data_IF_929943738860
#
_entry.id   IF_929943738860
#
_cell.length_a   1.000
_cell.length_b   1.000
_cell.length_c   1.000
_cell.angle_alpha   90.00
_cell.angle_beta   90.00
_cell.angle_gamma   90.00
#
_symmetry.space_group_name_H-M   'P 1'
#
loop_
_entity.id
_entity.type
_entity.pdbx_description
1 polymer ?
#
# COMPACT_ATOMS: atom_id res chain seq x y z
N UNK A 1 -4.28 -7.46 0.11
CA UNK A 1 -3.28 -8.10 1.89
C UNK A 1 -3.60 -7.56 2.83
N UNK A 2 -4.11 -8.68 3.79
CA UNK A 2 -4.65 -7.63 4.72
C UNK A 2 -3.00 -7.89 5.94
N UNK A 3 -2.53 -6.90 6.44
CA UNK A 3 -1.72 -7.28 7.19
C UNK A 3 -1.58 -5.91 8.46
N UNK A 4 -2.74 -6.47 10.06
CA UNK A 4 -2.78 -6.13 11.12
C UNK A 4 -1.66 -5.81 12.17
N UNK A 5 -0.53 -6.09 11.81
CA UNK A 5 0.63 -6.54 13.23
C UNK A 5 1.43 -5.21 13.16
N UNK A 6 1.47 -5.01 14.56
CA UNK A 6 1.68 -3.74 15.38
C UNK A 6 3.32 -3.67 15.07
N UNK A 7 3.97 -5.33 14.60
CA UNK A 7 5.67 -5.22 14.47
C UNK A 7 5.79 -6.17 13.39
N UNK A 8 7.04 -5.98 12.41
CA UNK A 8 7.32 -7.01 11.63
C UNK A 8 8.89 -6.61 11.13
N UNK A 9 9.52 -7.37 11.54
CA UNK A 9 11.17 -7.42 11.26
C UNK A 9 11.47 -7.07 9.57
N UNK A 10 10.61 -7.61 8.35
CA UNK A 10 11.08 -7.53 7.31
C UNK A 10 9.81 -7.22 6.15
N UNK A 11 9.85 -6.34 6.27
CA UNK A 11 8.79 -5.98 5.05
C UNK A 11 8.48 -6.21 3.58
N UNK A 12 9.19 -7.51 2.83
CA UNK A 12 8.95 -7.97 2.11
C UNK A 12 7.64 -8.49 1.24
N UNK A 13 6.52 -8.46 2.48
CA UNK A 13 4.75 -8.94 1.81
C UNK A 13 4.95 -7.42 1.33
N UNK A 14 4.68 -6.64 2.16
CA UNK A 14 4.36 -5.05 2.00
C UNK A 14 4.83 -4.58 0.27
N UNK A 15 6.03 -4.91 -0.13
CA UNK A 15 6.53 -4.40 -1.24
C UNK A 15 6.23 -5.31 -2.29
N UNK A 16 6.10 -6.83 -2.22
CA UNK A 16 5.55 -7.63 -3.27
C UNK A 16 3.44 -7.56 -3.54
N UNK A 17 3.14 -7.06 -2.45
CA UNK A 17 1.81 -6.73 -2.75
C UNK A 17 1.03 -6.01 -3.91
N UNK A 18 1.80 -4.60 -3.80
CA UNK A 18 1.66 -3.65 -5.14
C UNK A 18 2.16 -4.35 -6.43
N UNK A 19 2.92 -5.07 -6.40
CA UNK A 19 3.96 -5.49 -7.60
C UNK A 19 2.62 -6.61 -8.61
N UNK A 20 1.80 -7.10 -7.72
CA UNK A 20 0.68 -8.16 -7.91
C UNK A 20 -0.67 -7.31 -8.03
N UNK A 21 -0.90 -5.91 -7.94
CA UNK A 21 -1.87 -5.32 -7.78
C UNK A 21 -2.66 -5.46 -6.60
N UNK A 22 -2.47 -5.66 -5.55
CA UNK A 22 -2.99 -6.45 -4.24
C UNK A 22 -2.59 -4.68 -3.47
N UNK A 23 -3.25 -4.16 -3.55
CA UNK A 23 -3.88 -3.07 -2.51
C UNK A 23 -3.53 -3.38 -1.12
N UNK A 24 -2.25 -2.95 -0.03
CA UNK A 24 -2.37 -3.53 1.33
C UNK A 24 -3.24 -2.61 2.28
N UNK A 25 -3.72 -2.88 3.66
CA UNK A 25 -4.16 -2.39 3.92
C UNK A 25 -3.63 -2.41 6.05
N UNK A 26 -2.59 -0.94 5.72
CA UNK A 26 -1.21 -1.05 6.64
C UNK A 26 -1.86 -0.22 8.02
N UNK A 27 -2.28 -0.63 9.41
CA UNK A 27 -1.35 0.45 10.43
C UNK A 27 -0.27 1.44 10.50
N UNK A 28 -1.12 2.66 10.67
CA UNK A 28 0.40 4.01 10.81
C UNK A 28 1.30 3.45 12.06
N UNK A 29 2.06 2.40 12.12
CA UNK A 29 3.23 1.67 12.95
C UNK A 29 4.72 1.82 12.58
N UNK A 30 5.51 2.50 12.52
CA UNK A 30 6.80 2.19 12.10
C UNK A 30 7.36 1.96 11.04
N UNK A 31 8.21 1.06 10.64
CA UNK A 31 9.05 1.24 8.88
C UNK A 31 8.22 0.90 7.77
N UNK A 32 6.67 0.54 8.31
CA UNK A 32 5.74 0.53 7.26
C UNK A 32 5.68 1.86 6.58
N UNK A 33 5.82 2.85 7.42
CA UNK A 33 5.33 4.26 6.59
C UNK A 33 6.28 4.06 5.61
N UNK A 34 7.44 3.75 5.61
CA UNK A 34 8.64 4.48 4.42
C UNK A 34 8.47 3.83 3.25
N UNK A 35 6.95 2.83 2.69
CA UNK A 35 6.86 2.24 1.79
C UNK A 35 5.40 1.65 1.39
N UNK A 36 4.82 2.78 2.07
CA UNK A 36 2.85 2.45 1.92
C UNK A 36 3.01 3.72 2.04
N UNK A 37 1.92 4.66 1.02
CA UNK A 37 1.19 5.86 1.54
C UNK A 37 -0.29 5.16 1.19
N UNK A 38 -1.24 6.60 1.71
CA UNK A 38 -2.30 6.52 1.59
C UNK A 38 -3.21 6.66 0.37
N UNK A 39 -3.86 5.92 -0.54
CA UNK A 39 -4.15 6.35 -1.74
C UNK A 39 -5.41 7.27 -2.02
N UNK A 40 -4.67 8.35 -2.75
CA UNK A 40 -5.62 9.76 -3.05
C UNK A 40 -5.83 9.40 -4.49
N UNK A 41 -6.93 8.73 -4.84
CA UNK A 41 -7.13 8.39 -6.30
C UNK A 41 -7.75 9.98 -6.96
N UNK A 42 -7.95 11.19 -5.98
CA UNK A 42 -8.25 12.55 -7.17
C UNK A 42 -7.11 12.92 -7.69
N UNK A 43 -5.67 12.75 -6.84
CA UNK A 43 -4.32 13.39 -6.61
C UNK A 43 -3.65 12.41 -7.26
N UNK A 44 -4.17 10.62 -7.67
CA UNK A 44 -3.03 9.72 -8.13
C UNK A 44 -1.74 9.86 -7.19
N UNK A 45 -2.04 9.34 -6.16
CA UNK A 45 -0.95 9.52 -5.68
C UNK A 45 -1.41 7.85 -4.50
N UNK A 46 -0.16 7.59 -3.88
CA UNK A 46 -0.25 6.83 -2.95
C UNK A 46 -0.37 5.13 -3.42
N UNK A 47 -0.25 4.59 -2.47
CA UNK A 47 -0.31 2.92 -2.92
C UNK A 47 -1.18 1.50 -1.79
N UNK A 48 -1.56 2.34 -0.88
CA UNK A 48 -2.63 1.33 0.02
C UNK A 48 -3.59 1.68 0.77
N UNK A 49 -4.12 1.43 1.60
CA UNK A 49 -5.02 2.20 2.64
C UNK A 49 -4.34 2.17 4.09
N UNK A 50 -3.46 2.96 4.36
CA UNK A 50 -3.28 3.17 5.72
C UNK A 50 -4.25 4.17 6.59
N UNK A 51 -4.20 3.19 7.90
CA UNK A 51 -4.91 4.15 8.87
C UNK A 51 -4.45 4.17 10.40
N UNK A 52 -4.98 5.44 10.72
CA UNK A 52 -3.90 5.82 12.23
C UNK A 52 -4.14 5.49 13.34
N UNK A 53 -5.49 4.89 13.89
CA UNK A 53 -6.39 4.34 14.75
C UNK A 53 -5.83 3.05 14.72
N UNK A 54 -5.32 2.37 15.86
CA UNK A 54 -5.07 0.96 16.18
C UNK A 54 -6.37 0.31 16.97
N UNK A 55 -7.40 0.60 16.44
CA UNK A 55 -8.84 -0.09 17.15
C UNK A 55 -9.41 -0.50 15.67
N UNK A 56 -11.15 -1.19 16.21
CA UNK A 56 -11.82 -1.66 15.28
C UNK A 56 -12.49 -0.32 14.37
N UNK A 57 -12.85 0.54 14.75
CA UNK A 57 -13.24 1.69 13.64
C UNK A 57 -12.03 2.42 12.71
N UNK A 58 -10.73 2.48 13.15
CA UNK A 58 -9.48 2.73 12.32
C UNK A 58 -9.22 1.35 10.88
N UNK A 59 -9.75 0.25 11.65
CA UNK A 59 -9.71 -0.75 10.71
C UNK A 59 -10.99 -1.11 9.69
N UNK A 60 -12.05 -0.60 10.13
CA UNK A 60 -13.19 -0.39 9.35
C UNK A 60 -12.82 0.70 7.97
N UNK A 61 -12.64 1.35 8.71
CA UNK A 61 -12.42 2.94 7.86
C UNK A 61 -11.63 2.25 6.87
N UNK A 62 -10.55 1.71 7.13
CA UNK A 62 -9.81 1.05 5.97
C UNK A 62 -10.40 -0.15 4.88
N UNK A 63 -11.06 -0.64 5.72
CA UNK A 63 -11.62 -1.60 4.43
C UNK A 63 -12.79 -0.94 3.84
N UNK A 64 -13.44 -0.11 4.43
CA UNK A 64 -14.56 0.24 3.96
C UNK A 64 -13.98 1.87 2.54
N UNK A 65 -12.93 2.31 2.81
CA UNK A 65 -11.79 2.62 1.92
C UNK A 65 -11.49 1.86 0.61
N UNK A 66 -10.67 0.22 1.06
CA UNK A 66 -10.75 -0.45 -0.10
C UNK A 66 -11.96 -0.91 -0.44
N UNK A 67 -13.45 -1.15 -0.03
CA UNK A 67 -14.15 -1.32 -0.71
C UNK A 67 -14.89 -0.45 -2.09
N UNK A 68 -14.95 0.83 -1.24
CA UNK A 68 -15.14 2.14 -2.06
C UNK A 68 -13.72 1.98 -3.40
N UNK A 69 -12.73 1.64 -3.22
CA UNK A 69 -11.68 1.25 -4.27
C UNK A 69 -12.32 0.29 -5.07
N UNK A 70 -12.79 -0.96 -4.70
CA UNK A 70 -12.89 -1.83 -5.84
C UNK A 70 -14.45 -2.01 -6.49
N UNK A 71 -15.43 -0.93 -5.68
CA UNK A 71 -16.40 -0.69 -6.22
C UNK A 71 -16.53 0.27 -7.85
N UNK A 72 -15.06 1.10 -7.85
CA UNK A 72 -14.56 1.78 -8.81
C UNK A 72 -15.22 1.10 -10.76
N UNK A 73 -15.52 1.91 -11.50
CA UNK A 73 -14.99 1.32 -13.14
C UNK A 73 -14.05 0.65 -12.63
N UNK A 74 -14.37 -0.26 -14.07
CA UNK A 74 -12.91 -1.32 -14.32
C UNK A 74 -11.94 -0.40 -14.70
N UNK A 75 -11.93 1.13 -15.70
CA UNK A 75 -11.35 1.76 -16.31
C UNK A 75 -10.24 2.21 -15.54
N UNK A 76 -11.15 3.13 -14.47
CA UNK A 76 -10.75 3.63 -13.52
C UNK A 76 -9.59 2.86 -12.36
N UNK A 77 -10.37 2.12 -12.22
CA UNK A 77 -9.10 0.95 -11.29
C UNK A 77 -8.49 0.30 -11.89
N UNK A 78 -8.27 -0.15 -13.16
CA UNK A 78 -7.07 -0.72 -14.01
C UNK A 78 -6.09 0.47 -13.64
N UNK A 79 -6.39 1.92 -14.31
CA UNK A 79 -5.52 3.09 -14.39
C UNK A 79 -4.65 3.16 -13.49
N UNK A 80 -5.54 3.25 -12.24
CA UNK A 80 -4.70 3.15 -10.54
C UNK A 80 -4.04 1.76 -10.69
N UNK A 81 -4.28 0.83 -10.60
CA UNK A 81 -3.63 -0.55 -10.22
C UNK A 81 -2.03 -0.52 -11.15
N UNK A 82 -2.69 -0.32 -12.62
CA UNK A 82 -1.09 -0.13 -13.08
C UNK A 82 -0.29 1.25 -12.81
N UNK A 83 -0.88 2.01 -12.37
CA UNK A 83 0.12 3.15 -11.95
C UNK A 83 0.83 2.49 -11.05
N UNK A 84 -0.05 1.95 -9.52
CA UNK A 84 0.42 1.61 -8.35
C UNK A 84 1.61 0.94 -8.70
N UNK A 85 1.57 -0.15 -9.43
CA UNK A 85 2.42 -1.82 -9.92
C UNK A 85 3.34 -1.04 -10.74
N UNK A 86 3.53 0.21 -11.45
CA UNK A 86 4.81 0.91 -12.19
C UNK A 86 5.50 1.76 -10.97
N UNK A 87 4.82 2.50 -10.06
CA UNK A 87 5.72 3.31 -9.23
C UNK A 87 6.31 2.29 -8.13
N UNK A 88 5.45 1.08 -7.43
CA UNK A 88 5.92 0.36 -6.68
C UNK A 88 7.71 -0.73 -7.36
N UNK A 89 7.57 -1.18 -8.73
CA UNK A 89 8.84 -1.21 -9.82
C UNK A 89 9.54 -0.83 -9.30
N UNK A 90 9.30 0.99 -9.87
CA UNK A 90 10.59 1.75 -9.68
C UNK A 90 11.56 2.11 -8.18
N UNK A 91 10.18 2.67 -7.28
CA UNK A 91 10.96 2.35 -5.66
C UNK A 91 11.32 1.13 -5.36
N UNK A 92 11.09 -0.32 -6.00
CA UNK A 92 11.89 -1.97 -5.91
C UNK A 92 13.34 -0.99 -6.27
N UNK A 93 13.34 -1.34 -7.24
CA UNK A 93 14.54 -1.27 -8.49
C UNK A 93 15.62 -0.19 -7.70
N UNK A 94 15.55 1.03 -7.25
CA UNK A 94 16.06 2.20 -6.55
C UNK A 94 16.47 1.25 -5.04
N UNK A 95 15.76 1.03 -4.31
CA UNK A 95 16.29 0.53 -3.25
C UNK A 95 16.99 -0.59 -3.53
N UNK A 96 16.80 -1.67 -4.39
CA UNK A 96 17.41 -2.73 -4.52
C UNK A 96 19.08 -2.50 -4.85
N UNK A 97 19.40 -1.31 -5.77
CA UNK A 97 20.81 -0.52 -5.35
C UNK A 97 21.45 0.06 -4.61
N UNK A 98 20.88 0.23 -3.42
CA UNK A 98 21.54 0.84 -1.90
C UNK A 98 21.86 -0.12 -1.07
N UNK A 99 21.17 -1.61 -1.05
CA UNK A 99 21.85 -2.62 -0.27
C UNK A 99 23.57 -3.29 -0.74
N UNK A 100 24.25 -2.77 -1.97
CA UNK A 100 25.38 -3.23 -1.76
C UNK A 100 27.03 -2.22 -1.16
N UNK A 101 26.09 -1.56 -0.32
CA UNK A 101 27.11 -0.96 0.74
C UNK A 101 27.00 -0.86 1.97
N UNK A 102 26.67 -2.07 2.43
CA UNK A 102 26.92 -2.81 3.83
C UNK A 102 27.77 -4.02 4.03
#
# INVERSE_FOLDING_TARGET
MLMPSSFQPCGLPQMISPLNGNLPIVFDTGGLHDTITHLDINRNQGNGFVFEHHNRNGLKWAIDQAMTFFKLNDKSRSTQISRIMKESKSTFNHKGNDWSYH
#
